data_IF_176508119061
#
_entry.id   IF_176508119061
#
_cell.length_a   1.000
_cell.length_b   1.000
_cell.length_c   1.000
_cell.angle_alpha   90.00
_cell.angle_beta   90.00
_cell.angle_gamma   90.00
#
_symmetry.space_group_name_H-M   'P 1'
#
loop_
_entity.id
_entity.type
_entity.pdbx_description
1 polymer ?
#
# COMPACT_ATOMS: atom_id res chain seq x y z
N UNK A 1 -3.89 -3.50 15.42
CA UNK A 1 -4.49 -1.95 15.32
C UNK A 1 -3.45 -0.91 14.47
N UNK A 2 -2.22 -1.20 14.82
CA UNK A 2 -1.15 -0.36 14.05
C UNK A 2 -0.97 -0.58 12.41
N UNK A 3 -1.50 -1.13 11.98
CA UNK A 3 -1.69 -1.04 10.50
C UNK A 3 -2.86 -0.27 10.05
N UNK A 4 -3.90 0.15 11.04
CA UNK A 4 -4.76 0.48 10.50
C UNK A 4 -6.41 -0.17 10.01
N UNK A 5 -6.32 -1.06 10.32
CA UNK A 5 -7.49 -1.86 9.54
C UNK A 5 -8.54 -1.41 9.54
N UNK A 6 -9.08 -0.47 10.72
CA UNK A 6 -10.78 -0.36 11.29
C UNK A 6 -10.64 0.74 9.91
N UNK A 7 -9.66 1.13 9.42
CA UNK A 7 -9.96 2.41 8.84
C UNK A 7 -10.38 2.39 7.27
N UNK A 8 -9.03 1.30 6.81
CA UNK A 8 -9.35 0.26 5.52
C UNK A 8 -10.94 -0.16 5.61
N UNK A 9 -11.06 -0.82 6.63
CA UNK A 9 -12.33 -1.33 6.72
C UNK A 9 -13.59 -0.48 6.99
N UNK A 10 -13.83 1.18 7.29
CA UNK A 10 -14.58 1.72 7.33
C UNK A 10 -14.94 2.59 5.82
N UNK A 11 -13.84 2.24 5.28
CA UNK A 11 -13.95 2.85 3.87
C UNK A 11 -14.50 2.06 2.85
N UNK A 12 -14.33 0.78 2.26
CA UNK A 12 -14.75 -0.46 2.20
C UNK A 12 -16.34 -0.54 1.90
N UNK A 13 -16.69 -0.36 3.78
CA UNK A 13 -18.27 -0.50 3.69
C UNK A 13 -18.81 0.17 3.92
N UNK A 14 -18.07 1.79 3.42
CA UNK A 14 -19.06 3.08 3.44
C UNK A 14 -19.38 2.66 1.83
N UNK A 15 -18.31 2.00 1.12
CA UNK A 15 -18.23 2.15 -0.61
C UNK A 15 -19.66 0.72 -1.27
N UNK A 16 -18.93 -0.38 0.06
CA UNK A 16 -20.04 -1.61 -0.22
C UNK A 16 -18.97 -2.73 -1.21
N UNK A 17 -17.79 -2.51 -1.14
CA UNK A 17 -17.11 -2.91 -1.77
C UNK A 17 -16.13 -3.90 -0.79
N UNK A 18 -15.46 -4.97 -1.22
CA UNK A 18 -14.59 -5.80 -0.42
C UNK A 18 -13.61 -5.76 -0.13
N UNK A 19 -13.19 -5.94 0.95
CA UNK A 19 -11.74 -5.57 1.70
C UNK A 19 -11.43 -7.16 1.95
N UNK A 20 -10.03 -7.89 0.42
CA UNK A 20 -9.37 -8.62 1.40
C UNK A 20 -8.17 -8.31 1.63
N UNK A 21 -8.20 -9.15 3.35
CA UNK A 21 -6.90 -8.72 4.03
C UNK A 21 -6.04 -10.33 3.62
N UNK A 22 -4.96 -9.93 3.97
CA UNK A 22 -3.86 -11.17 4.13
C UNK A 22 -2.74 -10.96 5.12
N UNK A 23 -2.67 -12.19 5.54
CA UNK A 23 -1.57 -12.13 6.94
C UNK A 23 -1.65 -13.30 8.42
N UNK A 24 -0.94 -12.80 9.01
CA UNK A 24 -1.90 -13.93 10.45
C UNK A 24 -2.64 -12.67 11.06
N UNK A 25 -3.81 -13.41 11.60
CA UNK A 25 -4.18 -12.83 12.51
C UNK A 25 -4.26 -12.56 14.07
N UNK A 26 -3.08 -12.11 14.65
CA UNK A 26 -2.44 -11.64 15.51
C UNK A 26 -3.31 -11.68 16.98
N UNK A 27 -4.42 -10.73 16.89
CA UNK A 27 -5.17 -10.35 17.84
C UNK A 27 -6.50 -10.59 17.03
N UNK A 28 -7.41 -11.69 17.46
CA UNK A 28 -8.59 -12.46 17.22
C UNK A 28 -9.45 -11.05 18.08
N UNK A 29 -9.34 -10.66 18.86
CA UNK A 29 -10.23 -9.66 19.59
C UNK A 29 -10.55 -8.35 18.64
N UNK A 30 -9.31 -7.90 18.37
CA UNK A 30 -9.59 -7.12 17.39
C UNK A 30 -10.40 -7.59 15.94
N UNK A 31 -9.83 -8.41 15.23
CA UNK A 31 -10.58 -8.86 14.04
C UNK A 31 -11.82 -9.05 14.08
N UNK A 32 -12.35 -9.84 15.34
CA UNK A 32 -13.99 -9.85 15.65
C UNK A 32 -14.47 -8.57 15.68
N UNK A 33 -13.92 -7.77 16.49
CA UNK A 33 -14.25 -6.04 16.57
C UNK A 33 -14.39 -5.74 15.02
N UNK A 34 -13.38 -5.32 14.28
CA UNK A 34 -13.86 -5.26 13.03
C UNK A 34 -15.08 -5.72 12.27
N UNK A 35 -14.89 -7.19 12.12
CA UNK A 35 -16.03 -8.27 11.59
C UNK A 35 -17.56 -7.37 11.97
N UNK A 36 -17.48 -7.16 13.46
CA UNK A 36 -18.71 -7.15 13.76
C UNK A 36 -19.16 -5.38 13.48
N UNK A 37 -18.18 -4.44 13.00
CA UNK A 37 -19.07 -3.29 12.62
C UNK A 37 -19.04 -2.83 11.27
N UNK A 38 -19.09 -3.99 10.30
CA UNK A 38 -18.93 -3.90 9.22
C UNK A 38 -20.31 -4.70 8.56
N UNK A 39 -20.64 -4.23 7.10
CA UNK A 39 -22.02 -5.47 6.66
C UNK A 39 -21.61 -6.64 6.64
N UNK A 40 -22.34 -7.40 6.38
CA UNK A 40 -22.01 -9.08 5.83
C UNK A 40 -21.56 -9.11 4.54
N UNK A 41 -19.69 -9.85 4.46
CA UNK A 41 -19.82 -10.07 3.22
C UNK A 41 -18.39 -8.73 2.93
N UNK A 42 -18.50 -7.86 3.36
CA UNK A 42 -17.29 -6.60 3.15
C UNK A 42 -16.03 -7.55 3.68
N UNK A 43 -15.70 -7.89 4.16
CA UNK A 43 -14.37 -8.24 4.93
C UNK A 43 -13.80 -9.87 4.70
N UNK A 44 -12.96 -9.96 3.87
CA UNK A 44 -12.56 -11.20 3.84
C UNK A 44 -11.12 -11.58 3.96
N UNK A 45 -10.86 -12.85 4.89
CA UNK A 45 -9.58 -12.88 5.64
C UNK A 45 -9.29 -14.32 4.67
N UNK A 46 -8.32 -13.58 3.93
CA UNK A 46 -7.33 -14.92 2.70
C UNK A 46 -6.43 -15.19 3.59
N UNK A 47 -5.65 -15.00 4.79
CA UNK A 47 -4.83 -15.77 5.09
C UNK A 47 -3.32 -15.90 4.85
N UNK A 48 -2.55 -16.49 4.82
CA UNK A 48 -0.98 -16.00 4.22
C UNK A 48 -0.95 -16.65 2.93
N UNK A 49 -0.21 -15.87 1.88
CA UNK A 49 -0.14 -16.49 0.47
C UNK A 49 1.30 -16.70 0.40
N UNK A 50 2.12 -17.26 -0.22
CA UNK A 50 3.27 -17.34 -1.20
C UNK A 50 3.07 -16.29 -1.95
N UNK A 51 4.71 -15.74 -2.28
CA UNK A 51 4.56 -14.54 -3.32
C UNK A 51 3.81 -14.09 -4.59
N UNK A 52 4.17 -15.54 -5.41
CA UNK A 52 3.68 -15.37 -6.15
C UNK A 52 1.94 -15.77 -6.39
N UNK A 53 1.51 -16.16 -5.31
CA UNK A 53 0.54 -16.07 -5.27
C UNK A 53 -0.28 -15.00 -5.27
N UNK A 54 0.24 -14.47 -4.07
CA UNK A 54 -0.30 -12.84 -3.54
C UNK A 54 -0.31 -11.99 -4.72
N UNK A 55 0.51 -11.79 -5.19
CA UNK A 55 0.71 -11.22 -6.50
C UNK A 55 -0.48 -11.73 -7.78
N UNK A 56 -0.77 -12.33 -8.02
CA UNK A 56 -1.93 -12.76 -8.81
C UNK A 56 -3.23 -12.45 -8.26
N UNK A 57 -3.41 -13.06 -6.84
CA UNK A 57 -4.32 -12.20 -5.95
C UNK A 57 -4.57 -10.89 -6.00
N UNK A 58 -3.34 -10.15 -5.61
CA UNK A 58 -3.51 -8.87 -5.51
C UNK A 58 -3.56 -7.87 -6.83
N UNK A 59 -3.21 -8.60 -7.70
CA UNK A 59 -3.40 -8.15 -9.29
C UNK A 59 -4.42 -8.17 -9.91
N UNK A 60 -5.07 -8.94 -9.32
CA UNK A 60 -6.85 -8.50 -9.38
C UNK A 60 -7.58 -7.01 -8.87
N UNK A 61 -7.11 -6.92 -7.48
CA UNK A 61 -7.71 -5.69 -7.16
C UNK A 61 -7.76 -4.66 -7.37
N UNK A 62 -8.79 -3.55 -7.21
CA UNK A 62 -9.13 -2.16 -7.62
C UNK A 62 -7.68 -1.20 -6.87
N UNK A 63 -7.58 -1.59 -5.63
CA UNK A 63 -6.84 -0.87 -5.18
C UNK A 63 -5.60 -1.42 -3.77
N UNK A 64 -4.71 -0.94 -3.66
CA UNK A 64 -4.15 -1.23 -2.02
C UNK A 64 -4.37 -0.56 -1.28
N UNK A 65 -5.21 -0.71 -0.29
CA UNK A 65 -5.44 0.82 0.83
C UNK A 65 -4.24 0.19 2.07
N UNK A 66 -3.12 1.07 2.32
CA UNK A 66 -2.32 1.80 2.84
C UNK A 66 -2.40 2.80 4.43
N UNK A 67 -2.75 2.25 5.21
CA UNK A 67 -3.64 3.10 6.50
C UNK A 67 -2.71 3.13 7.62
N UNK A 68 -1.65 2.98 8.05
CA UNK A 68 -0.89 2.94 9.29
C UNK A 68 -1.01 4.14 9.73
N UNK A 69 -1.33 3.88 11.47
CA UNK A 69 -0.99 4.62 12.56
C UNK A 69 -0.12 4.75 12.86
N UNK A 70 1.40 4.53 12.17
CA UNK A 70 2.99 4.94 12.51
C UNK A 70 3.21 5.78 11.60
N UNK A 71 4.44 5.71 11.11
CA UNK A 71 5.43 6.81 10.21
C UNK A 71 5.99 5.42 9.67
N UNK A 72 5.49 4.46 8.35
CA UNK A 72 6.18 3.90 8.12
C UNK A 72 7.60 4.13 7.27
N UNK A 73 8.95 3.17 7.69
CA UNK A 73 9.82 3.42 7.47
C UNK A 73 9.94 3.23 5.88
N UNK A 74 9.63 2.48 5.04
CA UNK A 74 9.73 2.38 3.81
C UNK A 74 8.58 2.05 2.78
N UNK A 75 7.61 0.88 3.44
CA UNK A 75 6.64 0.72 2.70
C UNK A 75 6.40 -0.48 1.75
N UNK A 76 7.18 -1.58 1.86
CA UNK A 76 6.92 -2.58 0.88
C UNK A 76 6.07 -2.57 0.34
N UNK A 77 4.58 -3.24 0.81
CA UNK A 77 3.78 -3.50 0.71
C UNK A 77 3.05 -2.19 -0.61
N UNK A 78 3.58 -0.88 -0.61
CA UNK A 78 3.14 -0.06 -1.46
C UNK A 78 3.83 -0.11 -2.92
N UNK A 79 4.99 -0.69 -3.06
CA UNK A 79 6.26 -1.06 -4.39
C UNK A 79 5.35 -2.28 -4.51
N UNK A 80 5.24 -3.42 -4.02
CA UNK A 80 4.56 -4.69 -4.00
C UNK A 80 2.98 -4.49 -5.16
N UNK A 81 2.29 -3.53 -4.60
CA UNK A 81 1.15 -3.02 -5.06
C UNK A 81 1.37 -2.73 -6.11
N UNK A 82 1.92 -1.86 -6.30
CA UNK A 82 2.53 -0.88 -7.75
C UNK A 82 2.78 -1.80 -9.01
N UNK A 83 4.37 -2.53 -8.69
CA UNK A 83 4.84 -3.55 -9.38
C UNK A 83 3.67 -4.58 -9.82
N UNK A 84 2.89 -4.82 -9.15
CA UNK A 84 1.06 -6.06 -9.70
C UNK A 84 0.47 -4.39 -10.64
N UNK A 85 0.65 -3.81 -11.00
CA UNK A 85 0.29 -2.09 -11.48
C UNK A 85 -1.01 -2.47 -10.74
N UNK A 86 -1.36 -2.31 -9.08
CA UNK A 86 -2.71 -1.16 -8.79
C UNK A 86 -2.20 -0.71 -7.62
N UNK A 87 -3.21 0.79 -8.07
CA UNK A 87 -2.83 1.74 -7.47
C UNK A 87 -2.90 1.88 -5.90
N UNK A 88 -2.48 2.66 -5.22
CA UNK A 88 -2.45 2.89 -4.16
C UNK A 88 -3.30 3.88 -3.65
N UNK A 89 -4.16 4.05 -1.97
CA UNK A 89 -4.59 4.88 -0.75
C UNK A 89 -3.83 4.95 -0.11
N UNK A 90 -3.17 5.84 0.59
CA UNK A 90 -2.12 5.60 1.54
C UNK A 90 -2.36 7.09 2.37
N UNK A 91 -2.06 6.50 3.26
CA UNK A 91 -2.26 8.05 4.59
C UNK A 91 -0.43 8.75 3.96
N UNK A 92 -0.67 9.87 3.99
CA UNK A 92 0.64 10.62 3.52
C UNK A 92 1.41 10.66 5.04
N UNK A 93 2.45 9.44 5.15
CA UNK A 93 2.89 9.40 6.69
C UNK A 93 4.49 8.34 5.84
N UNK A 94 5.23 9.00 6.11
CA UNK A 94 6.61 7.83 6.18
C UNK A 94 7.05 7.77 4.92
N UNK A 95 7.35 6.43 4.88
CA UNK A 95 7.90 6.21 3.18
C UNK A 95 6.71 6.37 2.16
N UNK A 96 5.59 5.81 2.17
CA UNK A 96 4.29 5.77 1.63
C UNK A 96 4.54 7.06 0.96
N UNK A 97 4.92 8.18 0.95
CA UNK A 97 4.82 9.52 1.04
C UNK A 97 5.65 9.95 -0.19
N UNK A 98 6.90 9.23 -0.39
CA UNK A 98 7.64 9.43 -1.27
C UNK A 98 7.88 8.52 -2.27
N UNK A 99 6.84 7.10 -1.73
CA UNK A 99 6.65 6.31 -3.26
C UNK A 99 5.82 6.72 -4.21
N UNK A 100 4.25 7.46 -3.48
CA UNK A 100 3.12 7.51 -3.97
C UNK A 100 3.41 8.66 -5.03
N UNK A 101 3.68 8.70 -6.22
CA UNK A 101 3.15 10.05 -7.28
C UNK A 101 1.54 10.32 -6.89
N UNK A 102 1.01 12.09 -6.07
CA UNK A 102 -0.11 11.86 -6.19
C UNK A 102 -0.97 11.79 -7.30
N UNK A 103 -1.97 11.48 -7.61
CA UNK A 103 -3.12 11.50 -8.43
C UNK A 103 -2.37 11.04 -10.33
N UNK A 104 -1.23 10.30 -10.40
CA UNK A 104 -0.40 9.04 -11.20
C UNK A 104 -0.04 7.81 -11.02
N UNK A 105 0.35 7.45 -9.55
CA UNK A 105 0.70 6.22 -9.03
C UNK A 105 -0.70 5.60 -7.98
N UNK A 106 -1.38 6.69 -7.64
CA UNK A 106 -2.34 6.76 -6.48
C UNK A 106 -2.47 7.60 -5.64
N UNK A 107 -3.62 7.63 -4.40
CA UNK A 107 -3.31 9.40 -4.27
C UNK A 107 -2.60 9.04 -2.03
N UNK A 108 -2.28 10.15 -1.35
CA UNK A 108 -1.99 10.64 -0.52
C UNK A 108 -3.29 11.18 -0.09
N UNK A 109 -3.53 10.57 1.14
CA UNK A 109 -4.79 10.94 1.91
C UNK A 109 -4.20 12.08 3.71
N UNK A 110 -5.13 12.51 4.20
CA UNK A 110 -4.68 12.96 4.91
C UNK A 110 -4.70 11.91 6.24
N UNK A 111 -3.71 12.18 6.77
CA UNK A 111 -3.50 10.86 7.91
C UNK A 111 -4.48 10.93 9.06
N UNK A 112 -4.66 9.76 9.41
CA UNK A 112 -6.23 9.65 10.35
C UNK A 112 -7.50 10.07 9.53
N UNK A 113 -7.55 10.82 8.44
CA UNK A 113 -9.16 11.23 7.90
C UNK A 113 -9.75 10.32 6.74
N UNK A 114 -10.90 9.31 7.29
CA UNK A 114 -11.28 8.42 6.18
C UNK A 114 -12.00 8.98 5.37
N UNK A 115 -12.19 10.10 5.59
CA UNK A 115 -12.91 11.09 4.44
C UNK A 115 -12.12 11.24 3.00
N UNK A 116 -11.05 11.74 3.59
CA UNK A 116 -9.72 11.88 2.71
C UNK A 116 -9.89 11.00 1.93
N UNK A 117 -9.64 9.16 2.60
CA UNK A 117 -9.62 8.35 2.07
C UNK A 117 -10.29 7.92 1.02
N UNK A 118 -12.06 7.70 1.48
CA UNK A 118 -13.22 7.55 0.89
C UNK A 118 -13.46 8.46 -0.68
N UNK A 119 -13.04 9.81 -0.07
CA UNK A 119 -12.81 10.78 -1.37
C UNK A 119 -11.85 10.24 -2.15
N UNK A 120 -10.85 9.69 -1.89
CA UNK A 120 -9.72 9.09 -2.78
C UNK A 120 -10.27 7.67 -3.92
N UNK A 121 -10.68 7.12 -2.80
CA UNK A 121 -10.81 5.42 -3.07
C UNK A 121 -11.96 5.73 -4.36
N UNK A 122 -12.41 6.96 -4.74
CA UNK A 122 -13.97 6.64 -5.50
C UNK A 122 -13.27 6.97 -6.83
N UNK A 123 -12.07 7.57 -6.92
CA UNK A 123 -11.65 8.29 -8.26
C UNK A 123 -10.49 7.63 -8.19
N UNK A 124 -9.74 6.61 -7.48
CA UNK A 124 -9.04 5.52 -7.86
C UNK A 124 -9.04 4.96 -9.20
N UNK A 125 -10.20 4.76 -9.87
CA UNK A 125 -10.38 4.26 -11.00
C UNK A 125 -9.54 4.82 -12.33
N UNK A 126 -9.16 6.32 -12.20
CA UNK A 126 -9.03 7.31 -12.97
C UNK A 126 -7.09 7.04 -13.26
N UNK A 127 -6.84 6.23 -12.16
CA UNK A 127 -5.13 6.11 -12.43
C UNK A 127 -4.77 4.95 -13.70
N UNK A 128 -4.01 5.45 -14.27
CA UNK A 128 -3.37 4.35 -15.35
C UNK A 128 -3.06 3.11 -14.60
N UNK A 129 -2.91 2.01 -14.53
CA UNK A 129 -2.53 0.92 -13.68
C UNK A 129 -1.26 0.61 -14.38
N UNK A 130 -1.07 0.79 -15.52
CA UNK A 130 0.35 0.48 -16.37
C UNK A 130 1.69 1.55 -16.12
N UNK A 131 1.26 2.66 -15.56
CA UNK A 131 2.25 3.86 -14.78
C UNK A 131 2.53 3.34 -13.75
N UNK A 132 1.76 2.80 -12.68
CA UNK A 132 2.08 2.56 -11.38
C UNK A 132 3.23 1.01 -12.11
N UNK A 133 2.90 0.09 -12.67
CA UNK A 133 4.29 -0.45 -13.30
C UNK A 133 5.78 -0.45 -13.09
N UNK A 134 5.67 0.69 -14.67
CA UNK A 134 6.30 1.62 -14.99
C UNK A 134 7.16 2.44 -13.88
N UNK A 135 6.21 2.98 -12.77
CA UNK A 135 7.07 4.10 -12.21
C UNK A 135 8.00 2.84 -11.02
N UNK A 136 7.73 1.64 -10.97
CA UNK A 136 8.48 0.60 -10.22
C UNK A 136 9.30 -0.18 -10.56
N UNK A 137 9.55 -0.08 -12.23
CA UNK A 137 11.00 -0.51 -13.14
C UNK A 137 11.52 0.76 -12.70
N UNK A 138 10.86 1.55 -12.96
CA UNK A 138 12.12 2.97 -13.17
C UNK A 138 12.76 3.25 -11.82
N UNK A 139 11.87 3.33 -10.85
CA UNK A 139 12.12 3.56 -9.35
C UNK A 139 13.25 2.56 -8.28
N UNK A 140 12.53 1.47 -8.53
CA UNK A 140 12.48 0.20 -7.01
C UNK A 140 12.85 -1.37 -7.77
N UNK A 141 13.40 -1.42 -9.20
CA UNK A 141 13.73 -2.47 -9.46
C UNK A 141 14.95 -3.12 -9.04
N UNK A 142 15.74 -4.30 -8.63
CA UNK A 142 16.41 -4.67 -8.20
C UNK A 142 17.73 -4.22 -9.10
N UNK A 143 18.05 -3.92 -10.12
CA UNK A 143 18.69 -3.31 -10.78
C UNK A 143 18.93 -2.03 -10.23
N UNK A 144 17.94 -1.34 -10.25
CA UNK A 144 18.10 0.48 -10.37
C UNK A 144 18.69 0.30 -8.50
N UNK A 145 18.15 -0.13 -7.66
CA UNK A 145 18.35 -0.35 -6.67
C UNK A 145 19.91 -0.52 -6.37
N UNK A 146 20.67 -1.85 -6.88
CA UNK A 146 21.84 -2.19 -6.74
C UNK A 146 23.00 -0.82 -7.88
N UNK A 147 22.57 0.13 -8.55
CA UNK A 147 22.64 0.74 -9.04
C UNK A 147 23.08 2.22 -7.95
N UNK A 148 22.15 2.29 -7.43
CA UNK A 148 21.69 3.46 -6.18
C UNK A 148 22.53 3.46 -4.96
N UNK A 149 22.88 2.09 -4.67
CA UNK A 149 23.49 1.35 -3.68
C UNK A 149 25.50 1.49 -3.89
N UNK A 150 25.42 1.12 -5.01
CA UNK A 150 26.84 1.51 -5.72
C UNK A 150 27.52 3.14 -5.70
N UNK A 151 26.57 3.38 -5.98
CA UNK A 151 26.83 4.56 -6.27
C UNK A 151 26.96 5.64 -5.05
N UNK A 152 26.56 5.51 -4.12
CA UNK A 152 26.07 5.84 -2.32
C UNK A 152 27.27 5.33 -2.37
N UNK A 153 27.98 4.03 -2.33
CA UNK A 153 29.15 3.54 -1.40
C UNK A 153 30.34 4.12 -1.75
N UNK A 154 30.41 4.45 -3.54
CA UNK A 154 31.30 5.07 -3.92
C UNK A 154 31.69 6.60 -3.81
N UNK A 155 30.28 7.16 -3.24
CA UNK A 155 30.62 8.54 -2.64
C UNK A 155 31.64 8.51 -1.70
N UNK A 156 30.54 8.12 -0.47
CA UNK A 156 31.70 7.64 0.92
C UNK A 156 32.67 7.43 0.45
N UNK A 157 33.08 6.15 -0.58
CA UNK A 157 35.07 5.93 -0.71
C UNK A 157 35.87 7.48 -0.90
N UNK A 158 35.01 7.66 -1.75
CA UNK A 158 35.63 9.50 -2.24
C UNK A 158 35.79 10.63 -1.42
N UNK A 159 34.88 10.40 -0.64
CA UNK A 159 34.67 12.07 0.52
C UNK A 159 35.56 11.11 1.50
N UNK A 160 36.19 10.14 1.90
CA UNK A 160 37.01 9.94 2.93
C UNK A 160 38.97 9.28 2.58
N UNK A 161 38.67 9.38 1.19
CA UNK A 161 40.00 9.85 0.66
C UNK A 161 40.56 11.07 0.65
N UNK A 162 39.80 12.45 0.52
CA UNK A 162 40.15 13.41 0.89
C UNK A 162 40.45 14.12 2.03
#
# INVERSE_FOLDING_TARGET
PEKGLEDAAYVANALGEKLKVWGIVQDQSYALKIEKSLSPGILEWRGFLETEELQKELGTCRALLNTPKWNEAYGNVVVEALACGVPVVAYKRGGPSEIIEHGRTGYLAIPDDKESLLGYLKTINEIDRKLCRVWVENNASADIFASKVVNWLSTIIKENQS
#
